data_IF_450357170649
#
_entry.id   IF_450357170649
#
_cell.length_a   1.000
_cell.length_b   1.000
_cell.length_c   1.000
_cell.angle_alpha   90.00
_cell.angle_beta   90.00
_cell.angle_gamma   90.00
#
_symmetry.space_group_name_H-M   'P 1'
#
loop_
_entity.id
_entity.type
_entity.pdbx_description
1 polymer ?
#
# COMPACT_ATOMS: atom_id res chain seq x y z
N UNK A 1 9.96 -2.26 5.23
CA UNK A 1 9.98 -0.80 5.72
C UNK A 1 10.58 -0.77 6.90
N UNK A 2 11.09 -1.82 8.00
CA UNK A 2 11.93 -2.17 8.82
C UNK A 2 10.85 -1.24 10.32
N UNK A 3 9.93 -0.94 10.18
CA UNK A 3 9.08 -0.29 10.93
C UNK A 3 8.25 -1.55 11.92
N UNK A 4 9.08 -1.28 13.80
CA UNK A 4 8.79 -2.90 14.58
C UNK A 4 7.70 -2.64 15.37
N UNK A 5 6.76 -1.61 14.78
CA UNK A 5 5.47 -2.07 15.62
C UNK A 5 5.59 -1.79 17.51
N UNK A 6 4.84 -1.66 17.58
CA UNK A 6 4.47 -2.08 19.23
C UNK A 6 4.76 -3.41 20.01
N UNK A 7 6.01 -2.55 21.14
CA UNK A 7 6.59 -3.99 21.45
C UNK A 7 5.80 -5.34 21.84
N UNK A 8 5.92 -6.50 22.10
CA UNK A 8 5.56 -7.97 21.98
C UNK A 8 4.32 -7.73 21.32
N UNK A 9 3.65 -7.32 20.40
CA UNK A 9 2.50 -6.96 20.11
C UNK A 9 2.71 -7.98 18.66
N UNK A 10 2.21 -8.99 17.94
CA UNK A 10 2.54 -9.76 16.89
C UNK A 10 0.57 -9.62 16.19
N UNK A 11 0.80 -9.92 15.27
CA UNK A 11 -0.49 -9.71 14.47
C UNK A 11 -1.56 -10.20 14.85
N UNK A 12 -1.58 -11.19 15.77
CA UNK A 12 -2.53 -12.17 16.55
C UNK A 12 -3.31 -10.95 17.49
N UNK A 13 -2.16 -10.50 18.76
CA UNK A 13 -2.63 -9.32 19.54
C UNK A 13 -3.12 -8.20 19.14
N UNK A 14 -2.80 -7.79 17.53
CA UNK A 14 -3.03 -6.75 17.61
C UNK A 14 -4.31 -6.99 16.79
N UNK A 15 -5.02 -7.77 16.29
CA UNK A 15 -6.19 -8.22 15.88
C UNK A 15 -7.43 -8.51 17.35
N UNK A 16 -6.41 -8.69 17.81
CA UNK A 16 -7.11 -8.99 19.58
C UNK A 16 -7.25 -7.34 20.33
N UNK A 17 -6.39 -6.56 19.59
CA UNK A 17 -6.84 -5.04 20.47
C UNK A 17 -7.85 -4.13 19.46
N UNK A 18 -7.80 -4.64 17.93
CA UNK A 18 -8.94 -3.83 17.27
C UNK A 18 -10.00 -4.74 17.49
N UNK A 19 -10.24 -5.51 17.88
CA UNK A 19 -11.78 -5.98 18.50
C UNK A 19 -12.40 -4.98 19.79
N UNK A 20 -11.13 -4.25 20.17
CA UNK A 20 -11.52 -3.72 21.61
C UNK A 20 -11.31 -2.04 21.56
N UNK A 21 -10.86 -1.66 20.66
CA UNK A 21 -10.88 -0.41 20.39
C UNK A 21 -10.65 0.16 19.42
N UNK A 22 -11.48 1.36 18.94
CA UNK A 22 -11.40 1.65 17.35
C UNK A 22 -9.90 2.65 16.77
N UNK A 23 -8.85 1.43 16.92
CA UNK A 23 -7.80 2.28 16.43
C UNK A 23 -6.79 2.70 17.64
N UNK A 24 -5.64 2.99 17.24
CA UNK A 24 -4.48 3.20 18.00
C UNK A 24 -4.71 4.22 19.14
N UNK A 25 -5.34 5.42 18.10
CA UNK A 25 -5.38 6.51 19.51
C UNK A 25 -6.57 6.04 20.98
N UNK A 26 -7.72 5.32 20.27
CA UNK A 26 -8.34 4.89 21.31
C UNK A 26 -7.69 3.75 22.47
N UNK A 27 -6.55 3.59 22.06
CA UNK A 27 -6.02 2.11 23.27
C UNK A 27 -4.93 3.50 23.91
N UNK A 28 -4.19 4.35 22.91
CA UNK A 28 -3.17 5.16 23.71
C UNK A 28 -3.76 6.03 25.17
N UNK A 29 -5.13 6.92 24.31
CA UNK A 29 -6.18 6.89 25.44
C UNK A 29 -6.72 6.31 26.75
N UNK A 30 -6.72 5.34 26.38
CA UNK A 30 -6.82 4.01 27.79
C UNK A 30 -5.51 3.77 28.53
N UNK A 31 -4.25 4.44 28.30
CA UNK A 31 -3.12 4.51 28.63
C UNK A 31 -2.02 3.16 28.24
N UNK A 32 -2.38 2.13 27.17
CA UNK A 32 -2.02 1.18 26.70
C UNK A 32 -0.55 1.50 25.83
N UNK A 33 0.61 0.95 25.45
CA UNK A 33 1.90 1.56 24.59
C UNK A 33 1.89 2.99 25.57
N UNK A 34 1.75 3.25 27.24
CA UNK A 34 2.60 4.57 26.92
C UNK A 34 3.83 5.22 26.68
N UNK A 35 4.50 4.20 26.91
CA UNK A 35 6.40 4.02 27.04
C UNK A 35 6.32 4.70 25.19
N UNK A 36 5.83 4.16 24.67
CA UNK A 36 5.88 4.22 23.18
C UNK A 36 5.14 4.78 21.96
N UNK A 37 4.12 5.46 23.01
CA UNK A 37 2.91 6.43 22.11
C UNK A 37 3.56 6.92 20.76
N UNK A 38 4.20 8.00 21.13
CA UNK A 38 5.21 8.44 19.74
C UNK A 38 5.76 8.19 18.90
N UNK A 39 6.55 7.13 19.34
CA UNK A 39 6.69 5.79 18.25
C UNK A 39 5.81 5.24 17.16
N UNK A 40 4.77 5.04 18.03
CA UNK A 40 3.42 3.92 17.43
C UNK A 40 2.96 5.39 16.29
N UNK A 41 2.43 6.42 16.78
CA UNK A 41 2.29 7.31 16.03
C UNK A 41 3.01 7.71 14.90
N UNK A 42 4.09 7.93 14.64
CA UNK A 42 5.19 7.91 13.69
C UNK A 42 5.07 7.26 12.90
N UNK A 43 5.36 5.24 13.45
CA UNK A 43 4.91 4.18 12.86
C UNK A 43 3.74 4.36 11.76
N UNK A 44 2.40 5.21 12.38
CA UNK A 44 1.19 4.89 12.20
C UNK A 44 1.03 5.47 10.63
N UNK A 45 1.59 6.98 10.92
CA UNK A 45 2.06 7.79 9.61
C UNK A 45 2.65 7.22 8.49
N UNK A 46 3.56 6.53 8.71
CA UNK A 46 4.90 6.10 7.64
C UNK A 46 3.82 5.02 7.05
N UNK A 47 2.91 4.46 7.69
CA UNK A 47 2.18 3.27 6.95
C UNK A 47 1.44 3.12 6.93
N UNK A 48 0.63 4.55 6.70
CA UNK A 48 -0.10 5.03 6.23
C UNK A 48 -0.41 5.79 4.59
N UNK A 49 -1.48 4.95 3.71
CA UNK A 49 -0.33 6.19 2.27
C UNK A 49 -1.45 7.94 2.61
N UNK A 50 -0.78 8.91 2.08
CA UNK A 50 -0.84 9.91 2.19
C UNK A 50 -2.01 10.44 1.30
N UNK A 51 -3.39 10.40 1.24
CA UNK A 51 -4.19 10.55 0.34
C UNK A 51 -4.32 12.24 -0.34
N UNK A 52 -3.41 13.73 0.64
CA UNK A 52 -3.64 14.41 0.35
C UNK A 52 -2.60 14.56 -0.85
N UNK A 53 -1.49 13.53 -0.64
CA UNK A 53 -0.72 13.71 -1.61
C UNK A 53 -0.75 14.49 -2.93
N UNK A 54 0.65 15.20 -3.36
CA UNK A 54 -0.31 16.21 -4.74
C UNK A 54 0.85 15.17 -5.89
N UNK A 55 -0.51 15.11 -6.82
CA UNK A 55 -0.33 14.17 -7.67
C UNK A 55 -1.28 14.60 -8.97
N UNK A 56 -0.39 14.74 -10.46
CA UNK A 56 -1.27 15.48 -11.70
C UNK A 56 -2.23 14.86 -11.58
N UNK A 57 -3.08 15.11 -12.71
CA UNK A 57 -3.98 14.74 -13.06
C UNK A 57 -3.75 13.64 -14.29
N UNK A 58 -4.31 12.79 -14.52
CA UNK A 58 -4.13 12.35 -15.46
C UNK A 58 -5.21 11.84 -16.15
N UNK A 59 -5.38 12.15 -17.34
CA UNK A 59 -6.40 12.05 -18.59
C UNK A 59 -6.99 10.91 -18.33
N UNK A 60 -8.27 10.44 -19.04
CA UNK A 60 -8.57 8.85 -19.26
C UNK A 60 -7.69 8.85 -20.84
N UNK A 61 -7.43 7.24 -21.15
CA UNK A 61 -6.59 6.74 -22.55
C UNK A 61 -6.86 5.32 -22.78
N UNK A 62 -7.23 5.69 -24.05
CA UNK A 62 -7.77 4.47 -24.98
C UNK A 62 -6.45 3.63 -24.87
N UNK A 63 -6.21 2.01 -24.33
CA UNK A 63 -4.96 1.29 -24.77
C UNK A 63 -4.48 1.36 -26.24
N UNK A 64 -3.57 1.34 -26.55
CA UNK A 64 -2.82 1.23 -27.57
C UNK A 64 -2.02 -0.11 -27.72
N UNK A 65 -2.61 -1.29 -28.06
CA UNK A 65 -2.85 -2.72 -27.85
C UNK A 65 -1.21 -3.02 -29.08
N UNK A 66 -1.46 -2.71 -30.12
CA UNK A 66 -0.11 -3.12 -30.90
C UNK A 66 1.10 -2.54 -30.44
N UNK A 67 0.97 -0.88 -30.45
CA UNK A 67 2.43 -0.21 -30.12
C UNK A 67 2.96 -1.28 -28.29
N UNK A 68 2.18 -1.43 -27.52
CA UNK A 68 2.27 -2.21 -26.08
C UNK A 68 3.06 -3.10 -26.68
N UNK A 69 2.64 -4.75 -27.56
CA UNK A 69 2.96 -5.26 -27.91
C UNK A 69 4.73 -5.04 -28.42
N UNK A 70 4.57 -3.98 -29.33
CA UNK A 70 6.22 -4.20 -29.81
C UNK A 70 6.74 -3.73 -28.95
N UNK A 71 6.40 -2.47 -28.26
CA UNK A 71 7.56 -2.51 -26.75
C UNK A 71 7.90 -4.27 -25.91
N UNK A 72 6.76 -4.83 -25.51
CA UNK A 72 6.87 -5.67 -25.05
C UNK A 72 8.15 -6.84 -25.54
N UNK A 73 7.92 -6.75 -27.06
CA UNK A 73 8.59 -7.71 -27.63
C UNK A 73 9.91 -6.99 -27.47
N UNK A 74 10.71 -5.80 -27.67
CA UNK A 74 11.55 -5.22 -27.73
C UNK A 74 12.11 -5.45 -26.12
N UNK A 75 11.76 -5.70 -25.19
CA UNK A 75 11.77 -6.09 -23.76
C UNK A 75 11.87 -7.57 -23.88
N UNK A 76 11.67 -8.38 -24.64
CA UNK A 76 12.15 -10.02 -24.65
C UNK A 76 10.56 -10.60 -23.90
N UNK A 77 9.63 -9.54 -24.00
CA UNK A 77 8.76 -10.37 -22.91
C UNK A 77 7.77 -10.64 -24.08
N UNK A 78 8.18 -12.02 -24.51
CA UNK A 78 7.33 -12.66 -25.74
C UNK A 78 6.08 -13.17 -25.45
N UNK A 79 5.93 -13.99 -24.43
CA UNK A 79 4.59 -14.25 -24.18
C UNK A 79 3.53 -12.66 -24.03
N UNK A 80 4.07 -12.16 -23.25
CA UNK A 80 3.12 -10.62 -22.76
C UNK A 80 2.84 -9.80 -24.27
N UNK A 81 4.25 -9.92 -25.38
CA UNK A 81 3.92 -9.05 -26.58
C UNK A 81 2.90 -9.64 -27.24
N UNK A 82 2.84 -11.39 -27.47
CA UNK A 82 1.40 -11.93 -28.25
C UNK A 82 0.44 -11.47 -27.65
N UNK A 83 0.15 -11.71 -25.99
CA UNK A 83 -1.03 -11.81 -25.64
C UNK A 83 -1.56 -10.23 -25.73
N UNK A 84 -0.98 -8.89 -25.71
CA UNK A 84 -1.09 -7.85 -25.97
C UNK A 84 -1.85 -7.14 -27.76
N UNK A 85 -0.64 -8.08 -28.44
CA UNK A 85 -1.30 -8.37 -30.01
C UNK A 85 -2.83 -8.61 -30.20
N UNK A 86 -3.10 -9.78 -29.34
CA UNK A 86 -4.43 -10.32 -29.25
C UNK A 86 -5.75 -9.22 -29.04
N UNK A 87 -5.09 -8.45 -28.41
CA UNK A 87 -6.17 -7.18 -27.83
C UNK A 87 -6.22 -6.09 -28.74
N UNK A 88 -5.44 -6.47 -29.93
CA UNK A 88 -5.33 -5.31 -30.79
C UNK A 88 -6.92 -6.09 -32.10
N UNK A 89 -7.98 -5.16 -31.98
CA UNK A 89 -8.97 -5.63 -33.36
C UNK A 89 -8.78 -6.20 -34.36
#
# INVERSE_FOLDING_TARGET
>A
DKIPGARGVGAKTAAELLKRYDGLEAALADGRFATEAEALRLYLRVATMDAAAPLPRLEDQAPTWGRSAELAREWGLTRLSERLAALEG
#
